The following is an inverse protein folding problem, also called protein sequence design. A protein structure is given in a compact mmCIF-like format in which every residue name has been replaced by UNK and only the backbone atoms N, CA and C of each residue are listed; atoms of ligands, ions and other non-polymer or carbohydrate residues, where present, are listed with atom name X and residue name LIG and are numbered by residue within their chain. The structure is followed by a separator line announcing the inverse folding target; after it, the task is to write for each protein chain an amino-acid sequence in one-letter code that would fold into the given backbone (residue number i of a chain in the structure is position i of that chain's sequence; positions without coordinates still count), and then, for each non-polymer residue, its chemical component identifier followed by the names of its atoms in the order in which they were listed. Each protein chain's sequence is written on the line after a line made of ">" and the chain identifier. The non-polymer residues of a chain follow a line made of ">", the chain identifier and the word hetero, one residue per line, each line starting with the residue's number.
data_IF_500228159239
#
_entry.id   IF_500228159239
#
_cell.length_a   1.000
_cell.length_b   1.000
_cell.length_c   1.000
_cell.angle_alpha   90.00
_cell.angle_beta   90.00
_cell.angle_gamma   90.00
#
_symmetry.space_group_name_H-M   'P 1'
#
loop_
_entity.id
_entity.type
_entity.pdbx_description
1 polymer ?
#
# COMPACT_ATOMS: atom_id res chain seq x y z
N UNK A 1 21.72 13.25 12.03
CA UNK A 1 20.86 12.85 10.80
C UNK A 1 20.36 11.58 10.40
N UNK A 2 21.13 10.52 10.50
CA UNK A 2 20.57 9.33 10.00
C UNK A 2 19.63 9.15 11.14
N UNK A 3 19.39 8.92 12.44
CA UNK A 3 18.06 8.89 12.93
C UNK A 3 17.23 9.51 12.70
N UNK A 4 17.12 10.89 12.05
CA UNK A 4 15.86 11.79 11.64
C UNK A 4 15.18 11.70 10.20
N UNK A 5 15.98 10.99 9.45
CA UNK A 5 15.72 9.71 8.62
C UNK A 5 15.08 8.71 8.19
N UNK A 6 15.15 7.95 9.26
CA UNK A 6 14.74 6.96 9.56
C UNK A 6 13.20 7.27 10.28
N UNK A 7 13.10 7.96 11.17
CA UNK A 7 12.22 8.17 11.71
C UNK A 7 10.68 8.66 10.79
N UNK A 8 11.67 9.80 9.43
CA UNK A 8 10.46 10.33 8.70
C UNK A 8 10.14 8.98 7.84
N UNK A 9 10.89 8.21 6.98
CA UNK A 9 10.56 6.70 6.58
C UNK A 9 9.23 5.83 7.58
N UNK A 10 9.69 5.66 8.93
CA UNK A 10 8.77 5.07 9.37
C UNK A 10 7.45 5.90 9.74
N UNK A 11 7.13 6.66 9.74
CA UNK A 11 5.97 7.64 9.47
C UNK A 11 5.74 7.15 7.91
N UNK A 12 6.22 7.56 7.22
CA UNK A 12 5.59 7.63 5.98
C UNK A 12 4.87 6.61 5.70
N UNK A 13 5.70 5.06 6.01
CA UNK A 13 5.08 3.67 6.06
C UNK A 13 3.67 3.58 6.57
N UNK A 14 3.77 4.23 7.74
CA UNK A 14 2.47 4.01 8.62
C UNK A 14 1.78 4.81 7.79
N UNK A 15 1.46 5.99 7.12
CA UNK A 15 0.78 6.68 6.37
C UNK A 15 0.33 6.26 5.15
N UNK A 16 0.99 5.46 4.45
CA UNK A 16 1.41 4.92 2.88
C UNK A 16 0.27 3.56 3.44
N UNK A 17 0.32 3.04 4.48
CA UNK A 17 -0.39 1.60 4.69
C UNK A 17 -1.97 2.05 4.80
N UNK A 18 -2.20 3.15 5.95
CA UNK A 18 -3.53 3.66 6.07
C UNK A 18 -4.46 4.21 4.77
N UNK A 19 -3.48 4.89 4.17
CA UNK A 19 -3.93 5.11 2.62
C UNK A 19 -4.51 4.28 2.06
N UNK A 20 -3.78 3.04 2.25
CA UNK A 20 -3.88 2.02 1.25
C UNK A 20 -5.37 0.95 1.75
N UNK A 21 -5.35 1.00 3.38
CA UNK A 21 -6.20 0.54 4.01
C UNK A 21 -7.52 1.40 3.57
N UNK A 22 -7.65 2.65 3.48
CA UNK A 22 -8.78 3.18 3.29
C UNK A 22 -8.84 3.53 1.89
N UNK A 23 -8.46 2.90 1.33
CA UNK A 23 -8.62 2.74 -0.42
C UNK A 23 -9.53 1.90 -0.30
N UNK A 24 -9.31 0.65 0.26
CA UNK A 24 -9.83 -0.81 0.25
C UNK A 24 -11.09 -0.93 1.38
N UNK A 25 -11.39 -0.06 2.03
CA UNK A 25 -13.00 0.28 2.52
C UNK A 25 -13.78 1.24 1.21
N UNK A 26 -13.35 1.63 0.57
CA UNK A 26 -13.83 2.44 -0.63
C UNK A 26 -14.63 1.36 -1.62
N UNK A 27 -13.53 0.62 -1.54
CA UNK A 27 -13.94 -0.87 -3.19
C UNK A 27 -15.12 -1.48 -2.45
N UNK A 28 -16.11 -1.36 -3.66
CA UNK A 28 -17.43 -2.03 -3.10
C UNK A 28 -17.96 -3.50 -3.61
N UNK A 29 -16.83 -3.78 -5.12
CA UNK A 29 -16.72 -5.29 -5.20
C UNK A 29 -15.40 -4.92 -6.07
N UNK A 30 -14.95 -6.33 -5.60
CA UNK A 30 -13.68 -6.83 -6.12
C UNK A 30 -13.78 -8.26 -6.69
N UNK A 31 -14.40 -8.60 -8.00
CA UNK A 31 -14.92 -9.62 -8.22
C UNK A 31 -13.94 -10.41 -8.96
N UNK A 32 -12.42 -10.08 -8.74
CA UNK A 32 -10.70 -10.77 -9.07
C UNK A 32 -10.12 -11.31 -7.46
N UNK A 33 -10.82 -10.42 -6.41
CA UNK A 33 -9.98 -11.20 -5.13
C UNK A 33 -8.05 -9.83 -5.64
N UNK A 34 -8.46 -9.10 -6.18
CA UNK A 34 -7.25 -8.07 -6.17
C UNK A 34 -6.20 -7.83 -4.87
N UNK A 35 -7.31 -7.24 -4.35
CA UNK A 35 -7.31 -6.73 -2.93
C UNK A 35 -7.26 -7.93 -2.11
N UNK A 36 -7.23 -9.28 -2.23
CA UNK A 36 -7.07 -10.13 -1.27
C UNK A 36 -6.10 -9.82 -0.33
N UNK A 37 -4.92 -9.90 -0.59
CA UNK A 37 -3.60 -9.81 0.01
C UNK A 37 -3.55 -8.43 0.89
N UNK A 38 -4.38 -7.30 0.49
CA UNK A 38 -3.92 -5.97 1.58
C UNK A 38 -4.55 -5.86 2.57
N UNK A 39 -3.42 -7.01 3.71
CA UNK A 39 -3.82 -7.16 5.20
C UNK A 39 -2.62 -6.56 5.78
N UNK A 40 -2.93 -5.98 7.30
CA UNK A 40 -1.87 -5.23 8.08
C UNK A 40 -0.92 -6.15 8.09
N UNK A 41 -1.59 -7.49 8.57
CA UNK A 41 -0.14 -8.55 8.81
C UNK A 41 1.31 -8.12 7.35
N UNK A 42 0.20 -7.61 6.01
CA UNK A 42 1.73 -7.96 5.53
C UNK A 42 1.94 -6.87 4.95
N UNK A 43 3.46 -6.89 4.76
CA UNK A 43 3.77 -5.64 4.62
C UNK A 43 3.40 -5.41 2.69
N UNK A 44 2.77 -3.79 3.25
CA UNK A 44 2.06 -3.30 2.05
C UNK A 44 3.19 -2.96 0.09
N UNK A 45 3.89 -3.40 0.85
CA UNK A 45 5.01 -3.44 -0.68
C UNK A 45 5.04 -4.65 -1.19
N UNK A 46 4.75 -5.58 -0.45
CA UNK A 46 4.41 -7.24 -1.05
C UNK A 46 2.57 -7.16 -1.28
N UNK A 47 1.45 -6.18 -1.33
CA UNK A 47 0.46 -6.15 -1.57
C UNK A 47 0.12 -6.47 -3.36
N UNK A 48 -0.79 -7.03 -3.81
CA UNK A 48 -1.01 -7.28 -5.44
C UNK A 48 -1.13 -5.54 -5.60
N UNK A 49 -0.40 -5.42 -6.98
CA UNK A 49 -0.36 -4.45 -7.87
C UNK A 49 0.16 -2.26 -6.88
N UNK A 50 0.97 -2.98 -5.59
CA UNK A 50 1.73 -1.87 -5.09
C UNK A 50 3.30 -2.10 -5.70
N UNK A 51 3.68 -1.38 -5.45
CA UNK A 51 5.26 -1.08 -5.61
C UNK A 51 5.94 0.19 -4.85
N UNK A 52 6.78 -0.33 -4.32
CA UNK A 52 7.28 0.74 -3.11
C UNK A 52 8.70 1.33 -4.11
N UNK A 53 9.47 2.18 -3.36
CA UNK A 53 11.03 2.45 -3.81
C UNK A 53 12.07 1.63 -2.66
N UNK A 54 13.01 1.64 -3.41
CA UNK A 54 13.69 1.31 -2.75
C UNK A 54 15.04 1.80 -2.13
N UNK A 55 14.66 1.14 -0.69
CA UNK A 55 15.34 2.08 0.28
C UNK A 55 14.55 3.52 1.37
N UNK A 56 13.37 3.77 0.78
CA UNK A 56 12.42 4.53 1.42
C UNK A 56 11.17 3.69 1.97
N UNK A 57 10.80 2.65 1.46
CA UNK A 57 9.81 1.67 1.18
C UNK A 57 8.10 2.91 1.42
N UNK A 58 8.24 3.58 0.54
CA UNK A 58 7.58 4.20 0.03
C UNK A 58 6.53 3.90 -1.29
N UNK A 59 5.79 4.16 -1.32
CA UNK A 59 4.35 3.52 -2.52
C UNK A 59 4.72 4.80 -3.52
N UNK A 60 5.56 3.90 -4.80
CA UNK A 60 5.07 4.79 -5.80
C UNK A 60 4.62 4.15 -7.10
N UNK A 61 3.83 3.72 -7.06
CA UNK A 61 3.02 2.81 -8.21
C UNK A 61 2.18 1.76 -7.53
N UNK A 62 0.96 2.72 -8.02
CA UNK A 62 -0.68 1.38 -7.50
C UNK A 62 -0.71 0.81 -8.93
N UNK A 63 -1.01 -0.26 -9.25
CA UNK A 63 -1.37 -0.98 -10.39
C UNK A 63 -2.85 -1.54 -10.47
N UNK A 64 -3.78 -0.81 -10.66
CA UNK A 64 -5.13 -1.12 -10.54
C UNK A 64 -5.30 -1.42 -11.92
N UNK A 65 -6.63 -2.93 -11.96
CA UNK A 65 -7.08 -2.55 -13.83
C UNK A 65 -8.39 -2.25 -13.56
N UNK A 66 -8.83 -1.28 -14.67
CA UNK A 66 -10.57 -0.99 -14.16
C UNK A 66 -11.53 -2.15 -13.51
N UNK A 67 -11.57 -3.18 -14.84
CA UNK A 67 -12.23 -3.97 -14.74
C UNK A 67 -12.41 -4.64 -13.22
N UNK A 68 -11.09 -4.44 -12.44
CA UNK A 68 -11.14 -5.41 -11.14
C UNK A 68 -11.85 -4.97 -9.98
N UNK A 69 -12.26 -3.81 -10.13
CA UNK A 69 -12.39 -2.70 -8.54
C UNK A 69 -13.70 -1.89 -9.05
N UNK A 70 -14.62 -1.89 -8.59
CA UNK A 70 -15.61 -1.03 -8.50
C UNK A 70 -16.25 -0.42 -6.96
#
# INVERSE_FOLDING_TARGET
>A
QREAISALASLSNVTDQWALLSFTSLVTKDPYNVLSNWNSSISFCDWNGVSCSRGSQRVVTLKLFERHLK
#
